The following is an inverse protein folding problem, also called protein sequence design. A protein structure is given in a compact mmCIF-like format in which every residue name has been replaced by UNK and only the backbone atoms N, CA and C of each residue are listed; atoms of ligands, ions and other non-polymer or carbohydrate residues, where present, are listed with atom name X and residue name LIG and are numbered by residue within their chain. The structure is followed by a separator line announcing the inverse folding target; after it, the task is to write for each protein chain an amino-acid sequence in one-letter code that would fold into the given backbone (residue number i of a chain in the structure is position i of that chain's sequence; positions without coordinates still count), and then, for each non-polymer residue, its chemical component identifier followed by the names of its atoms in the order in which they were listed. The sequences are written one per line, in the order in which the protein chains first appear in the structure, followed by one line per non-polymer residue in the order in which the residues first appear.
data_IF_380114536494
#
_entry.id   IF_380114536494
#
_cell.length_a   1.000
_cell.length_b   1.000
_cell.length_c   1.000
_cell.angle_alpha   90.00
_cell.angle_beta   90.00
_cell.angle_gamma   90.00
#
_symmetry.space_group_name_H-M   'P 1'
#
loop_
_entity.id
_entity.type
_entity.pdbx_description
1 polymer ?
#
# COMPACT_ATOMS: atom_id res chain seq x y z
N UNK A 1 -2.37 -23.53 1.99
CA UNK A 1 -2.00 -22.67 2.14
C UNK A 1 -0.28 -23.26 2.79
N UNK A 2 -0.17 -23.51 1.76
CA UNK A 2 1.47 -24.19 1.96
C UNK A 2 2.87 -23.13 3.12
N UNK A 3 3.40 -24.33 3.78
CA UNK A 3 4.04 -23.87 4.55
C UNK A 3 5.35 -22.87 3.69
N UNK A 4 5.69 -23.37 2.51
CA UNK A 4 6.72 -22.81 1.35
C UNK A 4 6.30 -21.60 1.03
N UNK A 5 4.98 -21.13 1.03
CA UNK A 5 4.60 -19.91 0.30
C UNK A 5 4.80 -18.88 1.10
N UNK A 6 4.04 -19.21 2.77
CA UNK A 6 4.32 -18.27 3.61
C UNK A 6 5.83 -18.18 4.13
N UNK A 7 6.77 -19.01 3.65
CA UNK A 7 8.37 -18.52 4.39
C UNK A 7 8.75 -18.06 3.14
N UNK A 8 8.21 -18.31 2.00
CA UNK A 8 8.60 -17.36 0.57
C UNK A 8 8.00 -15.80 0.43
N UNK A 9 6.59 -15.51 0.60
CA UNK A 9 6.31 -14.07 1.36
C UNK A 9 7.00 -13.54 2.29
N UNK A 10 7.12 -14.01 3.57
CA UNK A 10 8.30 -13.95 4.42
C UNK A 10 9.79 -13.64 4.18
N UNK A 11 10.08 -13.90 2.87
CA UNK A 11 11.80 -13.62 2.65
C UNK A 11 11.28 -12.39 1.54
N UNK A 12 10.64 -12.20 0.98
CA UNK A 12 10.18 -11.48 -0.26
C UNK A 12 9.97 -9.89 0.74
N UNK A 13 8.82 -10.26 1.78
CA UNK A 13 8.32 -8.94 2.76
C UNK A 13 9.85 -8.25 3.13
N UNK A 14 11.02 -9.20 4.24
CA UNK A 14 12.06 -8.43 4.66
C UNK A 14 12.70 -8.43 3.38
N UNK A 15 12.92 -8.56 2.35
CA UNK A 15 13.57 -7.71 0.99
C UNK A 15 13.12 -6.53 0.98
N UNK A 16 11.52 -6.08 0.47
CA UNK A 16 10.97 -5.16 0.44
C UNK A 16 11.39 -4.20 1.29
N UNK A 17 10.98 -4.80 2.69
CA UNK A 17 11.02 -3.34 3.86
C UNK A 17 12.69 -3.41 3.59
N UNK A 18 13.62 -3.88 3.75
CA UNK A 18 15.16 -3.55 3.46
C UNK A 18 15.57 -2.42 2.40
N UNK A 19 14.65 -2.88 1.02
CA UNK A 19 15.15 -2.57 -0.23
C UNK A 19 13.28 -2.08 -0.70
N UNK A 20 12.77 -1.36 -0.76
CA UNK A 20 11.74 -0.69 -1.42
C UNK A 20 11.92 -1.14 -3.00
N UNK A 21 13.07 -0.86 -3.98
CA UNK A 21 13.40 -0.53 -4.85
C UNK A 21 13.32 -2.15 -5.91
N UNK A 22 13.45 -3.21 -5.28
CA UNK A 22 12.92 -4.75 -5.23
C UNK A 22 11.93 -5.18 -5.86
N UNK A 23 11.24 -4.22 -5.01
CA UNK A 23 9.78 -4.59 -4.87
C UNK A 23 8.66 -5.03 -6.64
N UNK A 24 9.19 -3.94 -7.25
CA UNK A 24 9.39 -3.98 -8.48
C UNK A 24 9.18 -5.25 -9.56
N UNK A 25 10.59 -5.83 -9.60
CA UNK A 25 11.13 -7.00 -9.97
C UNK A 25 9.91 -8.26 -9.51
N UNK A 26 10.05 -7.94 -8.17
CA UNK A 26 8.66 -9.20 -7.47
C UNK A 26 7.44 -9.03 -7.19
N UNK A 27 6.67 -8.04 -7.97
CA UNK A 27 5.21 -7.61 -8.01
C UNK A 27 4.05 -8.84 -8.01
N UNK A 28 4.40 -8.91 -9.68
CA UNK A 28 3.18 -10.21 -9.75
C UNK A 28 3.35 -11.71 -8.98
N UNK A 29 4.80 -11.66 -8.22
CA UNK A 29 4.84 -13.25 -7.46
C UNK A 29 4.72 -13.00 -6.05
N UNK A 30 4.83 -11.75 -5.47
CA UNK A 30 4.30 -11.28 -4.00
C UNK A 30 2.54 -11.77 -4.22
N UNK A 31 2.27 -10.92 -5.30
CA UNK A 31 0.65 -10.61 -4.79
C UNK A 31 0.21 -12.19 -5.08
N UNK A 32 0.87 -12.32 -5.94
CA UNK A 32 -0.22 -14.18 -6.25
C UNK A 32 0.05 -14.97 -4.55
N UNK A 33 1.17 -14.64 -4.09
CA UNK A 33 1.28 -15.34 -2.75
C UNK A 33 0.60 -14.58 -1.44
N UNK A 34 0.38 -13.16 -1.54
CA UNK A 34 -0.34 -12.50 -0.73
C UNK A 34 -1.64 -13.01 -0.72
N UNK A 35 -2.38 -12.90 -2.15
CA UNK A 35 -3.48 -13.71 -1.95
C UNK A 35 -3.84 -15.16 -1.41
N UNK A 36 -2.37 -15.97 -1.61
CA UNK A 36 -2.83 -17.44 -0.88
C UNK A 36 -2.51 -17.27 0.60
N UNK A 37 -1.84 -16.74 0.97
CA UNK A 37 -1.16 -16.95 2.28
C UNK A 37 -2.21 -16.03 3.34
N UNK A 38 -2.66 -14.59 2.90
CA UNK A 38 -3.58 -13.63 3.77
C UNK A 38 -3.00 -13.03 5.07
N UNK A 39 -3.64 -12.31 5.93
CA UNK A 39 -3.22 -12.14 7.00
C UNK A 39 -2.08 -11.28 6.73
N UNK A 40 -1.76 -11.18 8.38
CA UNK A 40 -0.88 -9.56 8.16
C UNK A 40 0.62 -9.50 7.69
N UNK A 41 0.97 -10.88 7.26
CA UNK A 41 1.93 -11.16 6.18
C UNK A 41 1.53 -10.78 4.61
N UNK A 42 0.44 -10.75 4.80
CA UNK A 42 -0.08 -10.28 3.26
C UNK A 42 -0.53 -8.86 3.05
N UNK A 43 -0.63 -8.64 4.34
CA UNK A 43 -0.50 -6.83 4.62
C UNK A 43 0.93 -6.18 4.39
N UNK A 44 1.40 -6.54 5.07
CA UNK A 44 3.22 -6.27 5.29
C UNK A 44 3.56 -6.16 3.81
N UNK A 45 3.51 -7.01 2.89
CA UNK A 45 3.50 -6.98 1.43
C UNK A 45 3.37 -6.02 0.90
N UNK A 46 1.80 -5.78 0.67
CA UNK A 46 1.16 -5.01 0.50
C UNK A 46 1.65 -3.39 0.98
N UNK A 47 1.83 -3.34 1.91
CA UNK A 47 2.73 -2.29 2.38
C UNK A 47 4.20 -1.55 2.31
N UNK A 48 4.77 -3.05 1.90
CA UNK A 48 5.96 -2.33 1.10
C UNK A 48 5.54 -1.89 -0.43
N UNK A 49 5.00 -2.55 -1.37
CA UNK A 49 4.53 -2.27 -2.04
C UNK A 49 3.96 -1.22 -2.52
N UNK A 50 3.09 0.11 -1.39
CA UNK A 50 2.66 1.34 -1.52
C UNK A 50 4.20 2.10 -1.13
N UNK A 51 4.81 1.85 -0.35
CA UNK A 51 6.29 2.30 -0.54
C UNK A 51 7.04 2.34 -1.58
N UNK A 52 7.04 1.10 -2.20
CA UNK A 52 8.31 1.19 -3.70
C UNK A 52 7.65 1.90 -4.53
N UNK A 53 6.24 2.55 -4.51
CA UNK A 53 5.25 2.65 -5.61
C UNK A 53 5.34 4.87 -4.99
N UNK A 54 5.22 5.10 -3.52
CA UNK A 54 5.58 6.09 -3.22
C UNK A 54 7.12 6.80 -4.01
N UNK A 55 8.34 5.81 -4.14
CA UNK A 55 9.15 5.94 -4.33
C UNK A 55 9.43 6.58 -5.79
N UNK A 56 9.10 5.84 -6.82
CA UNK A 56 8.49 6.10 -8.38
C UNK A 56 7.29 5.96 -8.32
N UNK A 57 6.08 6.58 -8.45
CA UNK A 57 4.89 6.77 -8.67
C UNK A 57 4.74 6.81 -10.28
N UNK A 58 4.40 5.59 -11.06
CA UNK A 58 3.95 5.47 -12.36
C UNK A 58 2.93 6.82 -12.99
N UNK A 59 1.88 7.45 -12.31
CA UNK A 59 1.20 8.51 -12.66
C UNK A 59 1.04 9.16 -11.24
N UNK A 60 0.43 10.30 -11.25
CA UNK A 60 -0.32 11.21 -10.66
C UNK A 60 -1.23 10.99 -9.05
N UNK A 61 -1.57 9.41 -9.19
CA UNK A 61 -2.95 8.70 -8.94
C UNK A 61 -2.60 7.67 -7.95
N UNK A 62 -1.98 6.93 -8.88
CA UNK A 62 -0.97 5.47 -8.34
C UNK A 62 -1.06 4.94 -7.07
N UNK A 63 -0.13 6.46 -6.32
CA UNK A 63 0.51 5.85 -4.62
C UNK A 63 -1.20 6.23 -4.23
N UNK A 64 -2.44 6.94 -4.52
CA UNK A 64 -3.72 7.66 -3.98
C UNK A 64 -4.62 6.78 -4.26
N UNK A 65 -4.45 6.02 -5.32
CA UNK A 65 -5.41 4.85 -5.62
C UNK A 65 -4.90 3.41 -4.75
N UNK A 66 -3.83 2.88 -5.11
CA UNK A 66 -3.17 1.63 -4.23
C UNK A 66 -3.31 1.66 -3.08
N UNK A 67 -2.91 3.67 -2.09
CA UNK A 67 -3.25 3.09 -0.62
C UNK A 67 -4.87 2.95 0.08
N UNK A 68 -5.86 3.95 -1.23
CA UNK A 68 -7.00 3.33 -1.04
C UNK A 68 -8.18 2.41 -1.37
N UNK A 69 -7.80 1.51 -2.04
CA UNK A 69 -8.15 0.21 -2.21
C UNK A 69 -7.34 -0.94 -0.98
N UNK A 70 -6.39 -0.60 -0.27
CA UNK A 70 -5.43 -0.92 0.83
C UNK A 70 -6.45 -0.65 1.96
N UNK A 71 -6.95 0.65 2.38
CA UNK A 71 -7.43 1.11 3.18
C UNK A 71 -9.36 -0.02 2.69
N UNK A 72 -9.80 0.39 1.72
CA UNK A 72 -11.41 -0.17 1.67
C UNK A 72 -11.43 -1.99 1.71
N UNK A 73 -9.77 -2.47 1.68
CA UNK A 73 -10.04 -4.23 2.03
C UNK A 73 -9.44 -3.94 3.24
N UNK A 74 -9.40 -3.49 4.20
CA UNK A 74 -9.52 -3.55 5.57
C UNK A 74 -9.81 -2.88 6.24
N UNK A 75 -11.01 -2.35 6.48
CA UNK A 75 -11.85 -1.35 6.34
C UNK A 75 -12.22 -1.94 7.59
N UNK A 76 -12.54 -3.28 7.70
CA UNK A 76 -13.26 -3.96 9.18
C UNK A 76 -12.29 -4.81 9.78
N UNK A 77 -11.31 -4.47 9.33
CA UNK A 77 -9.97 -4.78 10.58
C UNK A 77 -9.38 -3.54 10.93
N UNK A 78 -9.58 -3.27 12.42
CA UNK A 78 -8.78 -2.38 13.04
C UNK A 78 -7.65 -2.46 13.13
N UNK A 79 -6.81 -2.89 13.35
CA UNK A 79 -5.43 -3.56 13.33
C UNK A 79 -4.73 -3.39 12.55
N UNK A 80 -5.55 -4.07 10.99
CA UNK A 80 -5.10 -3.69 9.63
C UNK A 80 -5.11 -1.83 9.34
N UNK A 81 -5.67 -1.61 9.63
CA UNK A 81 -5.88 0.09 9.42
C UNK A 81 -4.85 0.78 10.19
N UNK A 82 -4.73 0.12 11.61
CA UNK A 82 -3.71 0.80 12.47
C UNK A 82 -2.39 0.47 11.95
N UNK A 83 -1.71 -0.24 11.02
CA UNK A 83 -0.47 -0.31 10.38
C UNK A 83 -0.95 -0.10 9.42
N UNK A 84 -1.84 0.99 8.43
CA UNK A 84 -2.14 1.79 7.24
C UNK A 84 -1.85 2.90 7.49
N UNK A 85 -2.35 3.82 9.47
CA UNK A 85 -2.14 5.00 9.25
C UNK A 85 -0.89 5.67 9.14
N UNK A 86 0.25 4.79 9.85
CA UNK A 86 1.36 5.67 9.57
C UNK A 86 2.08 5.71 7.82
N UNK A 87 1.37 4.97 6.97
CA UNK A 87 1.40 4.92 5.37
C UNK A 87 0.73 5.55 5.40
N UNK A 88 -0.34 6.49 5.59
CA UNK A 88 -1.16 7.56 5.13
C UNK A 88 -1.06 9.11 5.29
N UNK A 89 0.05 8.82 6.91
CA UNK A 89 0.45 10.16 7.53
C UNK A 89 1.98 10.68 6.18
N UNK A 90 2.44 9.80 6.04
CA UNK A 90 3.44 10.02 5.46
C UNK A 90 3.36 10.27 3.72
N UNK A 91 2.30 9.67 3.15
CA UNK A 91 1.71 10.17 1.72
C UNK A 91 1.36 11.70 1.88
N UNK A 92 0.75 12.08 3.01
CA UNK A 92 -0.13 13.35 3.73
C UNK A 92 1.02 13.98 3.39
N UNK A 93 2.40 13.77 3.56
CA UNK A 93 3.43 14.65 4.51
C UNK A 93 4.29 15.10 3.05
N UNK A 94 4.45 13.82 1.96
CA UNK A 94 5.23 13.94 0.61
C UNK A 94 4.36 15.03 0.07
N UNK A 95 3.32 14.89 0.15
CA UNK A 95 2.14 15.86 -1.17
C UNK A 95 2.56 17.01 -0.29
N UNK A 96 2.34 17.52 1.00
CA UNK A 96 2.70 18.72 0.89
C UNK A 96 3.67 19.01 0.52
N UNK A 97 4.81 18.54 0.58
CA UNK A 97 6.53 18.97 0.54
C UNK A 97 6.01 18.92 -1.33
N UNK A 98 5.54 18.74 -2.10
CA UNK A 98 5.78 18.32 -3.54
C UNK A 98 6.44 17.52 -3.94
N UNK A 99 6.61 16.25 -2.83
CA UNK A 99 7.84 15.30 -3.49
C UNK A 99 6.89 13.82 -4.06
N UNK A 100 5.27 14.29 -3.65
CA UNK A 100 3.79 13.22 -4.82
C UNK A 100 3.02 14.73 -4.99
N UNK A 101 2.77 13.61 -6.13
CA UNK A 101 1.65 14.45 -6.76
C UNK A 101 0.14 14.34 -5.90
N UNK A 102 0.02 15.77 -5.88
CA UNK A 102 -1.23 15.79 -4.82
C UNK A 102 -2.60 15.62 -5.69
N UNK A 103 -3.24 14.85 -6.24
CA UNK A 103 -4.42 15.24 -6.14
C UNK A 103 -4.94 15.69 -5.70
N UNK A 104 -5.59 17.36 -6.05
CA UNK A 104 -6.30 18.54 -5.19
C UNK A 104 -7.48 17.26 -5.16
N UNK A 105 -8.11 16.49 -4.69
CA UNK A 105 -9.13 16.18 -4.60
C UNK A 105 -10.20 17.26 -4.39
N UNK A 106 -10.73 17.26 -5.64
CA UNK A 106 -12.31 18.05 -5.69
C UNK A 106 -12.80 17.67 -4.83
N UNK A 107 -13.08 17.60 -3.34
CA UNK A 107 -14.18 17.46 -2.71
C UNK A 107 -15.13 17.78 -3.75
N UNK A 108 -15.92 16.49 -4.59
CA UNK A 108 -17.52 17.26 -5.16
C UNK A 108 -18.56 17.89 -4.04
N UNK A 109 -18.57 19.03 -4.19
CA UNK A 109 -19.28 19.97 -3.33
C UNK A 109 -20.91 18.42 -3.17
N UNK A 110 -20.53 18.17 -1.49
CA UNK A 110 -21.49 17.41 -0.89
C UNK A 110 -22.68 18.84 -0.73
N UNK A 111 -23.55 18.75 -1.58
CA UNK A 111 -24.67 19.79 -1.76
C UNK A 111 -25.61 19.69 -0.31
N UNK A 112 -25.20 20.69 0.24
CA UNK A 112 -25.80 21.49 1.68
C UNK A 112 -27.80 20.92 0.44
N UNK A 113 -27.98 20.17 0.76
CA UNK A 113 -30.15 20.55 0.89
C UNK A 113 -30.14 21.08 1.93
N UNK A 114 -30.57 23.02 1.54
CA UNK A 114 -30.98 23.29 2.50
C UNK A 114 -33.05 23.26 2.03
#
# INVERSE_FOLDING_TARGET
MSRDDTSTLGSLVEQGERDPTTIAAQRAKGDALAIEVGGDLALRWRIAVVRSVMLAPPDGDAVRELYGELVDRYRDDPAGLAMLKPIGDEIRRLEAAGALPSAMVARSDRRKKH
#
